data_IF_708076052800
#
_entry.id   IF_708076052800
#
_cell.length_a   1.000
_cell.length_b   1.000
_cell.length_c   1.000
_cell.angle_alpha   90.00
_cell.angle_beta   90.00
_cell.angle_gamma   90.00
#
_symmetry.space_group_name_H-M   'P 1'
#
loop_
_entity.id
_entity.type
_entity.pdbx_description
1 polymer ?
#
# COMPACT_ATOMS: atom_id res chain seq x y z
N UNK A 1 12.20 25.53 -16.33
CA UNK A 1 11.72 23.69 -15.95
C UNK A 1 10.41 23.63 -15.36
N UNK A 2 9.23 23.66 -15.13
CA UNK A 2 8.09 23.20 -14.82
C UNK A 2 8.58 21.99 -13.48
N UNK A 3 8.33 21.70 -12.39
CA UNK A 3 8.31 20.99 -11.48
C UNK A 3 6.90 20.42 -11.85
N UNK A 4 6.77 19.50 -12.99
CA UNK A 4 5.48 18.43 -12.46
C UNK A 4 5.18 17.96 -11.46
N UNK A 5 4.56 18.84 -10.28
CA UNK A 5 4.18 17.97 -9.13
C UNK A 5 3.30 16.96 -9.75
N UNK A 6 3.29 16.05 -9.80
CA UNK A 6 2.92 14.83 -9.68
C UNK A 6 1.18 15.11 -8.63
N UNK A 7 -0.01 14.79 -9.29
CA UNK A 7 -0.61 15.01 -8.73
C UNK A 7 -1.58 13.95 -8.24
N UNK A 8 -1.64 14.19 -6.92
CA UNK A 8 -1.39 13.01 -5.27
C UNK A 8 -2.74 12.37 -6.06
N UNK A 9 -2.63 10.93 -5.89
CA UNK A 9 -3.85 10.08 -6.09
C UNK A 9 -5.05 10.25 -4.59
N UNK A 10 -5.64 10.42 -5.18
CA UNK A 10 -6.67 10.64 -4.54
C UNK A 10 -7.72 9.37 -4.80
N UNK A 11 -8.22 8.29 -3.54
CA UNK A 11 -8.34 7.38 -3.28
C UNK A 11 -10.19 6.83 -3.13
N UNK A 12 -11.38 6.23 -3.86
CA UNK A 12 -12.19 5.92 -2.76
C UNK A 12 -11.88 5.03 -1.39
N UNK A 13 -12.60 5.63 -0.63
CA UNK A 13 -12.82 4.72 0.67
C UNK A 13 -13.02 3.46 0.50
N UNK A 14 -13.92 3.55 0.15
CA UNK A 14 -14.66 1.67 -0.16
C UNK A 14 -14.09 1.24 -1.55
N UNK A 15 -14.04 1.88 -2.69
CA UNK A 15 -13.55 0.44 -3.92
C UNK A 15 -12.18 0.42 -4.15
N UNK A 16 -11.18 1.58 -3.36
CA UNK A 16 -9.99 1.49 -3.72
C UNK A 16 -9.64 1.81 -5.09
N UNK A 17 -10.49 2.72 -5.85
CA UNK A 17 -10.73 2.99 -7.11
C UNK A 17 -9.45 4.35 -6.78
N UNK A 18 -8.61 4.68 -8.03
CA UNK A 18 -8.32 6.38 -8.29
C UNK A 18 -9.63 7.19 -9.08
N UNK A 19 -9.72 8.01 -7.67
CA UNK A 19 -10.80 9.07 -8.04
C UNK A 19 -10.61 10.50 -8.37
N UNK A 20 -9.28 10.61 -9.30
CA UNK A 20 -9.16 11.59 -9.79
C UNK A 20 -9.66 12.20 -11.11
N UNK A 21 -10.35 11.17 -11.78
CA UNK A 21 -10.81 11.36 -13.51
C UNK A 21 -12.40 11.29 -13.12
N UNK A 22 -12.84 10.36 -11.84
CA UNK A 22 -14.13 10.61 -11.76
C UNK A 22 -14.91 11.07 -10.74
N UNK A 23 -16.21 11.17 -10.62
CA UNK A 23 -17.19 12.00 -10.23
C UNK A 23 -16.51 11.77 -8.79
N UNK A 24 -16.59 12.26 -7.96
CA UNK A 24 -16.32 12.33 -5.96
C UNK A 24 -16.91 12.84 -5.02
N UNK A 25 -17.09 12.39 -4.24
CA UNK A 25 -18.09 12.92 -2.73
C UNK A 25 -17.54 13.06 -1.94
N UNK A 26 -16.85 13.89 -1.14
CA UNK A 26 -16.47 13.53 0.92
C UNK A 26 -17.56 12.56 1.71
N UNK A 27 -17.14 11.74 1.75
CA UNK A 27 -17.57 11.34 2.58
C UNK A 27 -18.33 11.57 3.90
N UNK A 28 -17.73 12.21 4.47
CA UNK A 28 -18.51 12.76 5.78
C UNK A 28 -19.47 14.00 5.33
N UNK A 29 -19.65 14.43 4.18
CA UNK A 29 -20.72 15.15 3.75
C UNK A 29 -21.39 14.92 2.91
N UNK A 30 -21.67 13.40 2.89
CA UNK A 30 -23.27 12.51 2.65
C UNK A 30 -24.30 12.50 3.29
N UNK A 31 -25.31 12.24 2.92
CA UNK A 31 -26.51 12.10 3.96
C UNK A 31 -26.10 11.25 5.13
N UNK A 32 -26.16 11.29 6.15
CA UNK A 32 -26.13 10.41 7.69
C UNK A 32 -26.92 9.55 6.95
N UNK A 33 -27.62 8.36 6.45
CA UNK A 33 -28.14 7.14 6.33
C UNK A 33 -26.96 6.92 5.34
N UNK A 34 -26.23 7.51 4.47
CA UNK A 34 -25.16 7.18 3.39
C UNK A 34 -24.54 6.73 4.06
N UNK A 35 -23.73 7.26 4.81
CA UNK A 35 -22.35 7.87 4.93
C UNK A 35 -22.52 6.71 6.13
N UNK A 36 -23.34 6.50 7.28
CA UNK A 36 -23.42 4.68 7.72
C UNK A 36 -23.08 3.81 6.91
N UNK A 37 -23.51 3.75 6.23
CA UNK A 37 -23.92 2.41 5.28
C UNK A 37 -22.21 2.61 4.77
N UNK A 38 -21.85 3.25 4.53
CA UNK A 38 -19.97 3.26 3.85
C UNK A 38 -19.08 2.59 4.30
N UNK A 39 -19.48 3.71 6.14
CA UNK A 39 -18.82 3.79 7.34
C UNK A 39 -19.10 2.06 8.03
N UNK A 40 -20.09 1.10 7.38
CA UNK A 40 -19.91 -0.33 7.51
C UNK A 40 -19.35 -1.24 6.63
N UNK A 41 -19.52 -0.60 5.04
CA UNK A 41 -18.60 -1.13 4.47
C UNK A 41 -17.15 -1.67 4.59
N UNK A 42 -16.62 -0.16 4.71
CA UNK A 42 -15.38 0.15 4.99
C UNK A 42 -14.49 -0.27 6.73
N UNK A 43 -15.24 -0.63 7.48
CA UNK A 43 -15.20 -0.60 9.22
C UNK A 43 -13.87 -2.52 8.85
N UNK A 44 -12.65 -2.23 9.56
CA UNK A 44 -12.51 -1.17 10.61
C UNK A 44 -12.04 -0.32 10.32
N UNK A 45 -11.77 0.60 8.90
CA UNK A 45 -10.94 1.77 8.56
C UNK A 45 -12.09 2.75 9.32
N UNK A 46 -11.59 3.71 9.48
CA UNK A 46 -12.05 5.12 10.46
C UNK A 46 -11.86 5.94 8.82
N UNK A 47 -13.15 6.61 8.37
CA UNK A 47 -13.27 7.53 8.18
C UNK A 47 -12.83 8.80 7.92
N UNK A 48 -11.75 9.70 7.15
CA UNK A 48 -11.84 11.17 7.81
C UNK A 48 -12.12 12.43 7.33
N UNK A 49 -12.38 13.45 7.30
CA UNK A 49 -12.43 14.81 6.36
C UNK A 49 -12.50 14.49 5.17
N UNK A 50 -10.99 14.76 4.73
CA UNK A 50 -10.64 14.59 3.28
C UNK A 50 -10.35 13.16 2.26
N UNK A 51 -11.01 12.28 3.09
CA UNK A 51 -11.66 10.85 2.40
C UNK A 51 -13.20 10.75 1.38
N UNK A 52 -12.91 10.57 0.13
CA UNK A 52 -13.54 10.54 -1.14
C UNK A 52 -14.36 9.26 -1.28
N UNK A 53 -15.42 9.28 -1.52
CA UNK A 53 -16.14 8.18 -2.40
C UNK A 53 -16.38 8.41 -3.82
N UNK A 54 -16.38 7.24 -4.34
CA UNK A 54 -16.86 7.69 -6.02
C UNK A 54 -18.16 7.27 -6.47
N UNK A 55 -18.76 7.88 -7.06
CA UNK A 55 -20.25 8.46 -7.59
C UNK A 55 -20.72 6.75 -7.93
N UNK A 56 -20.28 6.05 -8.31
CA UNK A 56 -20.58 4.27 -7.81
C UNK A 56 -21.03 4.28 -6.57
N UNK A 57 -19.99 3.87 -5.71
CA UNK A 57 -20.20 3.64 -4.54
C UNK A 57 -20.78 4.69 -3.71
N UNK A 58 -21.38 5.58 -4.09
CA UNK A 58 -22.21 6.13 -3.72
C UNK A 58 -24.05 6.06 -4.08
N UNK A 59 -23.86 5.92 -4.79
CA UNK A 59 -25.02 4.98 -5.54
C UNK A 59 -25.84 4.19 -5.27
N UNK A 60 -24.60 3.69 -5.21
CA UNK A 60 -24.70 1.88 -4.62
C UNK A 60 -25.28 2.12 -2.83
N UNK A 61 -24.85 2.86 -2.06
CA UNK A 61 -25.25 3.54 -0.63
C UNK A 61 -26.39 3.80 -0.62
N UNK A 62 -27.01 4.75 -1.56
CA UNK A 62 -28.13 5.52 -1.66
C UNK A 62 -29.33 3.97 -2.04
N UNK A 63 -29.20 3.13 -2.63
CA UNK A 63 -30.15 2.19 -3.07
C UNK A 63 -29.93 1.50 -2.20
N UNK A 64 -28.98 1.12 -0.80
CA UNK A 64 -29.12 0.21 0.02
C UNK A 64 -29.67 0.35 1.15
N UNK A 65 -29.95 1.85 1.19
CA UNK A 65 -30.21 3.10 2.28
C UNK A 65 -31.79 2.88 2.09
N UNK A 66 -32.05 3.03 0.42
CA UNK A 66 -33.68 3.08 0.19
C UNK A 66 -34.32 1.50 0.63
N UNK A 67 -33.44 0.39 0.16
CA UNK A 67 -33.81 -0.99 0.29
C UNK A 67 -34.19 -1.30 1.81
N UNK A 68 -33.13 -0.81 2.72
CA UNK A 68 -33.48 -1.02 3.99
C UNK A 68 -34.80 -0.33 4.61
N UNK A 69 -35.26 0.48 3.70
CA UNK A 69 -36.37 1.61 4.31
C UNK A 69 -37.57 0.64 3.74
N UNK A 70 -37.15 -0.09 2.92
CA UNK A 70 -38.40 -0.60 1.99
C UNK A 70 -38.34 -2.21 2.11
N UNK A 71 -38.21 -3.13 3.20
CA UNK A 71 -37.39 -4.30 3.38
C UNK A 71 -37.81 -4.84 4.92
N UNK A 72 -38.66 -5.35 5.68
CA UNK A 72 -38.72 -6.41 6.97
C UNK A 72 -39.07 -7.60 6.31
N UNK A 73 -38.66 -8.07 5.36
CA UNK A 73 -38.99 -9.20 4.69
C UNK A 73 -37.72 -10.10 4.49
N UNK A 74 -37.29 -11.47 5.01
CA UNK A 74 -36.46 -12.45 5.00
C UNK A 74 -36.03 -13.06 3.59
N UNK A 75 -35.03 -11.87 2.64
CA UNK A 75 -34.81 -12.59 1.13
C UNK A 75 -33.14 -12.42 1.63
N UNK A 76 -32.39 -13.41 1.52
CA UNK A 76 -31.15 -13.40 1.79
C UNK A 76 -30.01 -13.10 0.98
N UNK A 77 -30.04 -12.15 0.63
CA UNK A 77 -28.87 -11.46 -0.20
C UNK A 77 -27.79 -10.32 0.66
N UNK A 78 -26.83 -11.16 1.09
CA UNK A 78 -26.03 -10.27 1.90
C UNK A 78 -25.54 -8.95 1.15
N UNK A 79 -25.91 -7.50 0.90
CA UNK A 79 -25.73 -6.43 0.85
C UNK A 79 -23.86 -5.75 1.37
N UNK A 80 -23.62 -7.19 1.18
CA UNK A 80 -22.01 -7.17 1.31
C UNK A 80 -20.70 -6.06 0.72
N UNK A 81 -19.93 -5.41 1.31
CA UNK A 81 -18.80 -4.43 0.42
C UNK A 81 -18.66 -4.60 -0.76
N UNK A 82 -20.09 -3.67 -1.60
CA UNK A 82 -20.06 -3.63 -2.86
C UNK A 82 -19.17 -4.85 -3.86
N UNK A 83 -20.23 -5.76 -4.25
CA UNK A 83 -19.55 -6.52 -5.08
C UNK A 83 -19.68 -5.45 -6.34
N UNK A 84 -18.61 -5.13 -6.95
CA UNK A 84 -17.91 -4.11 -7.77
C UNK A 84 -18.36 -4.48 -9.22
N UNK A 85 -19.98 -3.97 -9.18
CA UNK A 85 -20.76 -4.46 -10.23
C UNK A 85 -20.61 -3.29 -11.49
N UNK A 86 -20.25 -2.37 -11.37
CA UNK A 86 -20.50 -0.91 -12.15
C UNK A 86 -18.81 -0.37 -12.50
N UNK A 87 -17.78 -0.59 -12.43
CA UNK A 87 -16.38 -0.17 -12.49
C UNK A 87 -15.91 -1.11 -13.71
N UNK A 88 -16.66 -1.82 -14.40
CA UNK A 88 -16.30 -2.25 -15.51
C UNK A 88 -15.51 -1.58 -16.86
N UNK A 89 -15.72 -0.54 -16.82
CA UNK A 89 -15.16 0.53 -17.74
C UNK A 89 -14.42 1.80 -17.56
N UNK A 90 -13.69 1.24 -16.08
CA UNK A 90 -12.88 2.31 -15.61
C UNK A 90 -11.66 1.47 -15.33
N UNK A 91 -10.33 2.14 -15.63
CA UNK A 91 -9.23 1.57 -15.40
C UNK A 91 -8.45 1.60 -13.74
N UNK A 92 -8.49 0.35 -13.28
CA UNK A 92 -8.59 0.12 -11.84
C UNK A 92 -7.52 0.74 -11.30
N UNK A 93 -6.61 1.09 -11.91
CA UNK A 93 -5.03 1.85 -11.45
C UNK A 93 -5.47 3.51 -11.67
N UNK A 94 -5.90 4.21 -12.56
CA UNK A 94 -5.53 5.60 -13.27
C UNK A 94 -7.03 5.89 -13.03
N UNK A 95 -8.63 5.18 -12.30
CA UNK A 95 -9.62 5.74 -12.50
C UNK A 95 -10.26 6.56 -14.27
N UNK A 96 -9.36 6.29 -15.09
CA UNK A 96 -9.71 6.72 -16.25
C UNK A 96 -10.47 5.74 -16.92
N UNK A 97 -11.58 6.42 -17.93
CA UNK A 97 -12.32 5.41 -18.72
C UNK A 97 -11.47 4.77 -19.46
N UNK A 98 -11.97 3.25 -19.71
CA UNK A 98 -11.31 2.31 -21.21
C UNK A 98 -12.57 1.83 -22.13
N UNK A 99 -13.39 2.96 -21.94
CA UNK A 99 -13.99 3.12 -22.85
C UNK A 99 -14.25 3.32 -24.48
N UNK A 100 -13.86 2.52 -24.98
CA UNK A 100 -13.14 2.54 -26.91
C UNK A 100 -11.77 3.21 -26.85
N UNK A 101 -10.83 2.76 -25.55
CA UNK A 101 -9.70 2.45 -25.71
C UNK A 101 -9.09 1.28 -25.39
N UNK A 102 -7.71 1.13 -25.73
CA UNK A 102 -6.96 -0.17 -25.46
C UNK A 102 -7.09 -0.72 -23.93
N UNK A 103 -7.36 -1.24 -23.30
CA UNK A 103 -7.72 -1.62 -22.27
C UNK A 103 -6.96 -3.62 -22.39
N UNK A 104 -6.09 -3.69 -21.11
CA UNK A 104 -5.29 -5.06 -20.73
C UNK A 104 -6.49 -5.46 -19.47
N UNK A 105 -6.99 -6.56 -19.85
CA UNK A 105 -6.97 -7.57 -18.97
C UNK A 105 -5.85 -8.66 -18.00
N UNK A 106 -6.27 -8.31 -16.65
CA UNK A 106 -5.80 -8.49 -15.48
C UNK A 106 -5.45 -10.49 -15.34
N UNK A 107 -4.48 -10.66 -15.83
CA UNK A 107 -4.67 -12.15 -15.66
C UNK A 107 -4.09 -13.21 -14.74
N UNK A 108 -5.51 -13.53 -13.57
CA UNK A 108 -4.77 -14.16 -12.64
C UNK A 108 -5.05 -15.85 -12.80
N UNK A 109 -5.57 -16.04 -13.97
CA UNK A 109 -5.60 -17.58 -13.82
C UNK A 109 -4.13 -17.94 -14.22
N UNK A 110 -3.21 -18.85 -13.80
CA UNK A 110 -1.81 -19.60 -14.52
C UNK A 110 -0.36 -18.25 -14.93
N UNK A 111 -0.54 -17.35 -13.96
CA UNK A 111 0.16 -16.37 -14.43
C UNK A 111 1.67 -16.73 -14.75
N UNK A 112 2.49 -16.24 -16.36
CA UNK A 112 3.95 -16.66 -15.69
C UNK A 112 4.55 -15.89 -14.99
N UNK A 113 5.91 -15.88 -14.67
CA UNK A 113 6.87 -15.20 -13.69
C UNK A 113 6.79 -13.82 -14.12
N UNK A 114 6.56 -12.94 -15.25
CA UNK A 114 5.89 -11.42 -15.31
C UNK A 114 5.29 -11.38 -15.31
N UNK A 115 4.08 -11.80 -15.52
CA UNK A 115 2.78 -11.70 -15.31
C UNK A 115 2.60 -11.69 -13.56
N UNK A 116 3.13 -12.25 -13.04
CA UNK A 116 2.90 -12.55 -11.38
C UNK A 116 3.51 -11.25 -10.85
N UNK A 117 4.74 -10.90 -11.38
CA UNK A 117 5.23 -9.50 -10.91
C UNK A 117 4.79 -8.39 -10.81
N UNK A 118 4.04 -8.68 -12.34
CA UNK A 118 2.96 -7.51 -12.52
C UNK A 118 1.92 -7.00 -11.62
N UNK A 119 0.90 -8.37 -11.60
CA UNK A 119 0.07 -8.38 -10.35
C UNK A 119 0.17 -8.19 -8.99
N UNK A 120 1.37 -8.78 -8.73
CA UNK A 120 2.02 -8.41 -7.30
C UNK A 120 1.78 -6.86 -6.99
N UNK A 121 2.37 -5.80 -8.31
CA UNK A 121 2.53 -4.62 -8.01
C UNK A 121 1.32 -4.10 -8.28
N UNK A 122 0.38 -4.90 -8.67
CA UNK A 122 -1.13 -3.87 -9.24
C UNK A 122 -2.08 -3.92 -7.56
N UNK A 123 -1.95 -4.96 -6.81
CA UNK A 123 -2.23 -5.70 -5.78
C UNK A 123 -1.45 -4.85 -4.72
N UNK A 124 -0.32 -4.55 -4.61
CA UNK A 124 0.12 -3.56 -3.68
C UNK A 124 -0.33 -1.94 -4.03
N UNK A 125 -0.93 -1.74 -4.92
CA UNK A 125 -1.82 -0.50 -5.39
C UNK A 125 -2.72 -0.17 -5.19
N UNK A 126 -3.17 -1.51 -4.84
CA UNK A 126 -5.23 -1.39 -4.43
C UNK A 126 -5.88 -2.18 -3.30
N UNK A 127 -4.43 -2.95 -2.65
CA UNK A 127 -4.46 -2.67 -0.99
C UNK A 127 -4.87 -2.02 -0.49
N UNK A 128 -6.62 -2.65 0.74
CA UNK A 128 -6.96 -3.81 0.77
C UNK A 128 -7.78 -4.83 -0.28
N UNK A 129 -8.46 -4.00 -1.36
CA UNK A 129 -9.24 -4.53 -2.54
C UNK A 129 -8.15 -5.55 -3.43
N UNK A 130 -9.21 -6.59 -3.42
CA UNK A 130 -8.99 -7.46 -4.33
C UNK A 130 -9.01 -7.65 -5.71
N UNK A 131 -7.72 -8.17 -6.32
CA UNK A 131 -8.40 -7.98 -8.26
C UNK A 131 -9.26 -9.20 -8.53
N UNK A 132 -10.25 -8.85 -9.36
CA UNK A 132 -10.96 -9.81 -10.04
C UNK A 132 -11.04 -9.82 -11.45
N UNK A 133 -11.62 -10.91 -12.25
CA UNK A 133 -11.20 -11.64 -13.27
C UNK A 133 -11.71 -10.56 -14.25
N UNK A 134 -12.96 -9.33 -13.60
CA UNK A 134 -13.62 -8.51 -14.51
C UNK A 134 -12.60 -7.13 -14.66
N UNK A 135 -12.15 -6.82 -13.85
CA UNK A 135 -11.21 -6.06 -13.40
C UNK A 135 -9.74 -5.37 -14.76
N UNK A 136 -9.73 -4.58 -15.01
CA UNK A 136 -9.14 -4.11 -16.29
C UNK A 136 -8.26 -2.98 -16.10
N UNK A 137 -7.20 -2.51 -16.52
CA UNK A 137 -6.05 -1.13 -16.52
C UNK A 137 -6.16 -0.93 -18.02
N UNK A 138 -6.16 0.33 -18.47
CA UNK A 138 -5.64 1.10 -19.54
C UNK A 138 -4.45 0.87 -19.98
N UNK A 139 -3.96 0.97 -21.29
CA UNK A 139 -2.99 0.28 -21.76
C UNK A 139 -1.95 1.38 -21.11
N UNK A 140 -1.82 2.34 -20.97
CA UNK A 140 -0.50 3.59 -20.43
C UNK A 140 -0.57 2.68 -18.93
N UNK A 141 -1.04 2.53 -18.26
CA UNK A 141 -1.13 1.86 -16.71
C UNK A 141 -0.62 0.37 -17.08
N UNK A 142 -0.86 -0.62 -17.62
CA UNK A 142 -0.18 -1.68 -18.24
C UNK A 142 1.36 -1.23 -18.58
N UNK A 143 1.31 -0.77 -19.04
CA UNK A 143 3.26 -0.19 -19.96
C UNK A 143 4.05 -0.02 -18.49
N UNK A 144 3.37 0.95 -17.55
CA UNK A 144 4.03 1.37 -16.71
C UNK A 144 3.96 0.44 -15.74
N UNK A 145 3.32 -0.40 -15.23
CA UNK A 145 3.78 -1.57 -14.46
C UNK A 145 4.09 -2.51 -15.24
N UNK A 146 4.33 -2.88 -16.29
CA UNK A 146 5.52 -3.77 -17.31
C UNK A 146 6.82 -3.08 -16.82
N UNK A 147 6.83 -1.76 -17.05
CA UNK A 147 8.36 -1.17 -17.26
C UNK A 147 9.13 -1.42 -15.63
N UNK A 148 7.80 -1.08 -14.28
CA UNK A 148 8.17 -1.72 -13.01
C UNK A 148 8.60 -2.72 -12.72
N UNK A 149 7.75 -3.90 -12.75
CA UNK A 149 8.34 -5.12 -12.99
C UNK A 149 9.32 -5.61 -13.40
N UNK A 150 9.85 -5.05 -14.49
CA UNK A 150 11.08 -5.13 -15.31
C UNK A 150 12.42 -4.71 -14.69
N UNK A 151 12.33 -3.64 -14.03
CA UNK A 151 13.04 -2.59 -13.37
C UNK A 151 13.36 -3.47 -11.84
N UNK A 152 11.93 -4.36 -11.27
CA UNK A 152 11.85 -5.21 -9.95
C UNK A 152 13.04 -6.28 -10.33
N UNK A 153 13.16 -7.17 -11.51
CA UNK A 153 13.94 -8.08 -11.73
C UNK A 153 15.14 -8.02 -12.11
N UNK A 154 15.36 -6.77 -12.60
CA UNK A 154 16.74 -6.37 -12.70
C UNK A 154 17.44 -6.19 -11.82
N UNK A 155 16.94 -5.63 -10.77
CA UNK A 155 17.65 -4.97 -9.22
C UNK A 155 17.54 -6.31 -8.32
N UNK A 156 16.63 -7.45 -8.43
CA UNK A 156 17.19 -8.58 -7.87
C UNK A 156 17.96 -9.41 -8.14
N UNK A 157 18.27 -9.64 -9.66
CA UNK A 157 19.62 -9.97 -10.76
C UNK A 157 20.57 -9.46 -9.88
N UNK A 158 20.94 -8.23 -9.40
CA UNK A 158 21.97 -7.44 -9.15
C UNK A 158 21.98 -7.36 -7.53
N UNK A 159 21.52 -8.10 -6.92
CA UNK A 159 21.28 -8.59 -5.41
C UNK A 159 22.47 -9.77 -5.22
N UNK A 160 23.21 -9.48 -4.95
CA UNK A 160 24.62 -10.89 -5.21
C UNK A 160 23.94 -11.61 -3.67
N UNK A 161 23.80 -12.77 -3.55
CA UNK A 161 23.57 -13.43 -2.27
C UNK A 161 24.87 -13.21 -1.07
N UNK A 162 24.51 -12.85 -0.08
CA UNK A 162 25.45 -12.62 0.83
C UNK A 162 26.08 -14.15 1.11
N UNK A 163 27.43 -14.15 0.51
CA UNK A 163 28.48 -14.82 1.02
C UNK A 163 28.00 -15.10 2.27
N UNK A 164 28.02 -16.08 3.41
CA UNK A 164 27.50 -16.48 4.55
C UNK A 164 29.00 -16.90 5.11
N UNK A 165 30.08 -15.88 5.66
CA UNK A 165 31.17 -15.71 6.07
C UNK A 165 30.71 -16.21 7.53
N UNK A 166 31.13 -17.81 7.39
CA UNK A 166 30.93 -18.55 8.49
C UNK A 166 31.70 -19.64 8.38
N UNK A 167 32.93 -19.16 9.31
CA UNK A 167 33.96 -19.55 9.81
C UNK A 167 34.60 -20.91 9.44
N UNK A 168 35.76 -20.81 8.21
CA UNK A 168 36.90 -21.77 8.05
C UNK A 168 37.87 -21.30 9.09
N UNK A 169 37.85 -20.78 10.69
CA UNK A 169 39.67 -20.83 10.64
C UNK A 169 39.38 -21.38 12.09
N UNK A 170 40.40 -22.85 12.07
CA UNK A 170 40.53 -23.80 12.76
C UNK A 170 42.46 -24.13 12.31
N UNK A 171 43.04 -23.18 12.39
CA UNK A 171 44.56 -23.82 12.22
C UNK A 171 45.29 -22.33 12.21
N UNK A 172 46.27 -21.84 13.36
CA UNK A 172 47.21 -22.73 13.99
C UNK A 172 48.16 -22.14 14.83
N UNK A 173 48.34 -22.30 16.08
CA UNK A 173 49.49 -21.63 17.07
C UNK A 173 50.71 -20.46 16.58
N UNK A 174 50.88 -19.54 17.22
CA UNK A 174 51.86 -19.13 17.82
C UNK A 174 51.98 -18.04 18.81
N UNK A 175 51.77 -17.91 20.18
CA UNK A 175 52.29 -16.49 20.60
C UNK A 175 53.31 -16.75 22.06
N UNK A 176 54.79 -15.88 21.61
CA UNK A 176 55.47 -16.32 22.55
C UNK A 176 54.96 -15.54 24.19
N UNK A 177 55.20 -15.41 25.46
CA UNK A 177 54.76 -14.65 26.57
C UNK A 177 55.91 -13.63 26.63
N UNK A 178 55.87 -12.48 27.40
CA UNK A 178 56.45 -11.76 28.59
C UNK A 178 55.76 -11.50 29.57
N UNK A 179 57.37 -11.93 31.20
CA UNK A 179 57.10 -12.19 32.48
C UNK A 179 56.71 -10.74 33.19
N UNK A 180 56.72 -11.60 34.13
CA UNK A 180 55.87 -10.53 35.66
C UNK A 180 56.98 -8.91 35.88
N UNK A 181 56.36 -8.14 36.51
CA UNK A 181 56.59 -6.90 37.54
C UNK A 181 57.60 -7.28 38.06
N UNK A 182 58.25 -5.79 38.58
CA UNK A 182 57.96 -5.19 39.92
C UNK A 182 57.21 -3.82 40.05
N UNK A 183 56.84 -3.56 41.16
CA UNK A 183 56.39 -2.43 42.03
C UNK A 183 56.81 -1.75 42.31
N UNK A 184 56.54 -0.30 42.64
CA UNK A 184 56.89 0.47 43.58
C UNK A 184 55.84 2.07 43.49
N UNK A 185 54.82 2.86 44.07
CA UNK A 185 55.25 3.01 45.55
C UNK A 185 54.87 4.74 45.68
N UNK A 186 53.67 5.41 46.40
CA UNK A 186 53.42 6.39 46.78
C UNK A 186 53.55 7.94 45.84
N UNK A 187 52.45 8.59 46.20
CA UNK A 187 51.76 9.13 47.07
C UNK A 187 50.81 10.86 46.79
N UNK A 188 49.51 10.68 46.91
CA UNK A 188 49.07 12.02 47.63
C UNK A 188 48.84 13.31 46.21
N UNK A 189 47.49 13.48 45.97
CA UNK A 189 47.00 14.66 46.37
C UNK A 189 45.68 14.90 45.92
N UNK A 190 44.20 14.54 46.47
CA UNK A 190 43.29 15.84 46.45
C UNK A 190 43.22 16.80 45.63
N UNK A 191 42.22 17.16 44.48
CA UNK A 191 41.51 18.42 44.94
C UNK A 191 39.92 17.65 43.88
N UNK A 192 39.12 18.40 44.88
CA UNK A 192 37.50 18.33 44.17
C UNK A 192 37.30 20.27 43.42
N UNK A 193 36.43 20.22 42.79
CA UNK A 193 35.94 21.48 42.75
C UNK A 193 34.40 21.17 41.31
N UNK A 194 33.25 21.08 41.83
CA UNK A 194 32.28 21.76 41.17
C UNK A 194 31.89 23.05 40.99
N UNK A 195 31.38 23.39 40.40
CA UNK A 195 30.46 25.04 40.17
C UNK A 195 30.45 25.28 39.13
N UNK A 196 28.69 24.74 38.49
CA UNK A 196 27.68 25.95 38.61
C UNK A 196 27.37 26.66 36.83
N UNK A 197 26.07 26.53 36.39
CA UNK A 197 25.48 27.23 35.48
C UNK A 197 25.51 28.71 35.63
N UNK A 198 25.37 29.93 34.03
CA UNK A 198 24.54 30.97 34.65
C UNK A 198 23.08 30.64 33.80
N UNK A 199 22.62 31.19 34.86
CA UNK A 199 20.84 31.44 34.47
C UNK A 199 20.47 32.09 33.05
#
# INVERSE_FOLDING_TARGET
>A
MGSRVKPTRIMCVNCRLCVNKLRRYTALALDTPVTSIICSWVYPQIILEDDYVCEPCRDLAIVTVNNNLQNEVPGNEEAGPSTIRDHKNVCLLCGCSILRRQSDKIFIESPNEMQQTIITIIESKLAPREITHSDRVCHACWLRTKREAVRMNNQDKNRQPLIDITHNEQQEQNLPAPADIPQTELTSTVETQRIVLPG
#
